data_IF_510015474274
#
_entry.id   IF_510015474274
#
_cell.length_a   1.000
_cell.length_b   1.000
_cell.length_c   1.000
_cell.angle_alpha   90.00
_cell.angle_beta   90.00
_cell.angle_gamma   90.00
#
_symmetry.space_group_name_H-M   'P 1'
#
loop_
_entity.id
_entity.type
_entity.pdbx_description
1 polymer ?
#
# COMPACT_ATOMS: atom_id res chain seq x y z
N UNK A 1 -5.89 6.43 -37.75
CA UNK A 1 -5.78 6.50 -36.51
C UNK A 1 -3.82 6.59 -35.96
N UNK A 2 -3.49 7.53 -35.45
CA UNK A 2 -2.34 7.80 -35.36
C UNK A 2 -1.79 6.84 -33.98
N UNK A 3 -1.12 6.19 -33.45
CA UNK A 3 -0.65 5.49 -32.63
C UNK A 3 0.33 6.37 -32.40
N UNK A 4 0.39 7.36 -30.98
CA UNK A 4 1.27 8.18 -30.81
C UNK A 4 1.89 7.05 -29.28
N UNK A 5 2.87 6.89 -30.06
CA UNK A 5 4.25 5.76 -29.10
C UNK A 5 4.90 7.28 -28.10
N UNK A 6 4.24 6.70 -27.31
CA UNK A 6 4.75 7.71 -26.12
C UNK A 6 6.13 7.15 -25.74
N UNK A 7 6.67 8.03 -26.34
CA UNK A 7 8.40 7.82 -25.68
C UNK A 7 8.41 7.80 -24.35
N UNK A 8 9.13 6.50 -23.72
CA UNK A 8 9.66 6.49 -21.99
C UNK A 8 10.61 7.92 -22.12
N UNK A 9 10.72 8.40 -20.64
CA UNK A 9 11.27 9.44 -20.20
C UNK A 9 12.34 9.01 -20.54
N UNK A 10 13.67 10.12 -21.05
CA UNK A 10 14.83 9.85 -20.52
C UNK A 10 15.68 10.63 -19.91
N UNK A 11 14.98 11.60 -19.14
CA UNK A 11 15.36 12.42 -17.48
C UNK A 11 14.15 12.53 -17.37
N UNK A 12 14.36 12.58 -16.06
CA UNK A 12 13.67 13.00 -14.55
C UNK A 12 13.80 13.61 -13.70
N UNK A 13 13.54 14.02 -12.93
CA UNK A 13 14.05 15.23 -11.57
C UNK A 13 13.39 14.50 -10.28
N UNK A 14 14.64 14.00 -9.72
CA UNK A 14 14.54 13.66 -7.96
C UNK A 14 14.29 14.98 -7.36
N UNK A 15 13.59 14.83 -6.56
CA UNK A 15 13.13 16.15 -5.29
C UNK A 15 13.21 15.61 -3.62
N UNK A 16 14.48 16.37 -3.08
CA UNK A 16 14.50 15.62 -1.48
C UNK A 16 14.94 17.35 -0.88
N UNK A 17 14.13 17.39 0.05
CA UNK A 17 14.22 18.65 0.45
C UNK A 17 14.40 19.98 0.02
N UNK A 18 14.07 20.43 -1.24
CA UNK A 18 13.64 21.54 -1.78
C UNK A 18 14.81 21.69 -3.02
N UNK A 19 15.68 20.43 -2.52
CA UNK A 19 16.55 20.20 -3.77
C UNK A 19 15.84 19.46 -5.20
N UNK A 20 16.41 19.89 -6.21
CA UNK A 20 16.41 19.34 -7.27
C UNK A 20 17.23 18.87 -8.10
N UNK A 21 17.16 17.43 -8.77
CA UNK A 21 18.28 17.21 -9.10
C UNK A 21 17.81 16.14 -10.22
N UNK A 22 18.45 16.74 -11.90
CA UNK A 22 18.10 15.73 -13.46
C UNK A 22 19.23 14.37 -13.16
N UNK A 23 18.12 13.85 -13.25
CA UNK A 23 18.95 11.88 -13.39
C UNK A 23 18.62 11.24 -14.70
N UNK A 24 19.18 10.41 -14.92
CA UNK A 24 18.28 9.21 -15.74
C UNK A 24 17.87 8.49 -15.57
N UNK A 25 16.07 8.10 -15.93
CA UNK A 25 15.47 7.23 -14.86
C UNK A 25 15.70 5.73 -15.17
N UNK A 26 16.26 5.21 -14.01
CA UNK A 26 16.97 4.01 -13.93
C UNK A 26 15.68 2.71 -13.96
N UNK A 27 16.01 1.44 -14.74
CA UNK A 27 15.09 0.61 -14.67
C UNK A 27 14.67 -0.46 -13.20
N UNK A 28 15.83 0.03 -12.41
CA UNK A 28 16.36 -0.75 -10.77
C UNK A 28 15.94 -0.07 -10.06
N UNK A 29 14.96 -0.11 -9.24
CA UNK A 29 15.09 0.26 -8.11
C UNK A 29 16.00 0.49 -6.85
N UNK A 30 16.76 -0.65 -6.96
CA UNK A 30 17.90 -0.41 -5.94
C UNK A 30 19.37 0.35 -6.50
N UNK A 31 19.06 0.63 -7.59
CA UNK A 31 20.00 1.63 -8.62
C UNK A 31 19.31 2.89 -8.19
N UNK A 32 18.33 3.10 -8.23
CA UNK A 32 17.43 4.42 -8.22
C UNK A 32 17.92 4.93 -6.56
N UNK A 33 17.71 4.24 -5.71
CA UNK A 33 18.02 4.16 -4.16
C UNK A 33 19.96 4.56 -4.42
N UNK A 34 20.33 4.07 -5.13
CA UNK A 34 21.90 4.14 -4.83
C UNK A 34 22.73 5.23 -5.64
N UNK A 35 21.49 5.70 -7.05
CA UNK A 35 22.06 6.64 -7.38
C UNK A 35 21.52 8.39 -6.54
N UNK A 36 20.43 8.17 -5.80
CA UNK A 36 19.87 8.72 -5.20
C UNK A 36 20.74 9.11 -3.60
N UNK A 37 21.18 8.11 -3.35
CA UNK A 37 22.40 8.45 -2.12
C UNK A 37 23.70 8.96 -2.47
N UNK A 38 24.18 8.85 -3.97
CA UNK A 38 24.73 9.41 -4.31
C UNK A 38 24.77 11.10 -4.71
N UNK A 39 24.12 11.04 -5.21
CA UNK A 39 23.57 12.58 -5.48
C UNK A 39 22.92 13.75 -3.97
N UNK A 40 22.43 13.07 -3.04
CA UNK A 40 22.25 13.77 -2.03
C UNK A 40 23.02 13.00 -0.63
N UNK A 41 24.16 13.07 -1.18
CA UNK A 41 25.58 12.07 -0.23
C UNK A 41 25.35 13.35 1.16
N UNK A 42 25.38 14.68 1.20
CA UNK A 42 25.22 15.53 2.06
C UNK A 42 23.95 15.16 2.57
N UNK A 43 22.73 14.86 2.57
CA UNK A 43 21.90 15.06 3.52
C UNK A 43 21.24 13.64 3.44
N UNK A 44 21.68 12.26 2.51
CA UNK A 44 21.56 10.74 2.96
C UNK A 44 22.42 10.14 3.41
N UNK A 45 23.56 11.30 3.73
CA UNK A 45 24.64 9.81 4.59
C UNK A 45 23.87 9.18 5.78
N UNK A 46 24.43 7.94 5.30
CA UNK A 46 24.56 7.18 6.58
C UNK A 46 22.72 6.83 6.88
N UNK A 47 21.64 7.24 5.90
CA UNK A 47 20.84 6.61 6.00
C UNK A 47 20.55 4.99 5.21
N UNK A 48 20.18 4.01 6.04
CA UNK A 48 19.54 3.08 5.61
C UNK A 48 18.91 3.10 4.25
N UNK A 49 19.29 2.12 2.77
CA UNK A 49 18.71 2.42 1.79
C UNK A 49 16.90 1.74 2.00
N UNK A 50 16.84 0.93 3.20
CA UNK A 50 15.03 0.31 3.19
C UNK A 50 14.30 1.38 3.35
N UNK A 51 15.11 2.74 4.23
CA UNK A 51 14.14 4.04 4.88
C UNK A 51 13.94 4.74 3.46
N UNK A 52 14.78 4.85 2.27
CA UNK A 52 14.50 5.81 1.50
C UNK A 52 13.18 5.25 0.38
N UNK A 53 12.74 6.06 0.39
CA UNK A 53 10.76 5.78 -0.34
C UNK A 53 11.27 6.65 -1.69
N UNK A 54 10.43 6.19 -2.50
CA UNK A 54 9.94 7.06 -3.93
C UNK A 54 8.44 7.32 -3.93
N UNK A 55 7.38 8.81 -4.05
CA UNK A 55 6.80 8.85 -4.61
C UNK A 55 6.57 9.88 -5.66
N UNK A 56 5.77 10.01 -6.39
CA UNK A 56 5.09 10.75 -7.41
C UNK A 56 3.56 11.15 -7.27
N UNK A 57 3.29 12.14 -8.02
CA UNK A 57 2.07 12.92 -8.30
C UNK A 57 1.31 12.25 -8.97
N UNK A 58 0.18 11.61 -8.77
CA UNK A 58 -0.79 10.65 -9.48
C UNK A 58 -1.96 11.53 -9.93
N UNK A 59 -2.84 11.34 -10.81
CA UNK A 59 -3.81 11.87 -10.86
C UNK A 59 -5.02 10.67 -10.26
N UNK A 60 -5.72 10.96 -8.93
CA UNK A 60 -6.87 10.07 -8.99
C UNK A 60 -8.05 10.94 -8.51
N UNK A 61 -9.36 10.30 -9.39
CA UNK A 61 -10.24 10.94 -9.13
C UNK A 61 -10.53 12.63 -9.80
N UNK A 62 -9.91 13.23 -10.57
CA UNK A 62 -9.93 14.44 -10.93
C UNK A 62 -8.55 15.43 -9.93
N UNK A 63 -8.00 14.74 -8.67
CA UNK A 63 -6.95 15.41 -7.59
C UNK A 63 -5.69 14.79 -7.68
N UNK A 64 -4.76 15.80 -7.48
CA UNK A 64 -3.80 15.11 -8.03
C UNK A 64 -3.12 14.75 -6.56
N UNK A 65 -2.72 13.18 -5.65
CA UNK A 65 -2.31 13.29 -4.83
C UNK A 65 -0.53 12.33 -4.62
N UNK A 66 0.10 12.28 -3.90
CA UNK A 66 0.76 11.86 -3.71
C UNK A 66 0.81 10.45 -3.84
N UNK A 67 1.75 9.40 -4.33
CA UNK A 67 1.67 7.94 -4.34
C UNK A 67 2.89 7.58 -4.52
N UNK A 68 2.86 6.54 -3.58
CA UNK A 68 4.00 5.83 -3.15
C UNK A 68 4.50 4.79 -4.38
N UNK A 69 5.54 4.81 -4.91
CA UNK A 69 6.29 4.15 -5.96
C UNK A 69 7.13 2.87 -5.21
N UNK A 70 6.23 1.07 -5.07
CA UNK A 70 6.97 -0.08 -4.72
C UNK A 70 8.14 -0.29 -5.34
N UNK A 71 9.08 -1.21 -4.71
CA UNK A 71 9.70 -1.67 -5.74
C UNK A 71 9.48 -2.49 -6.79
N UNK A 72 8.54 -3.14 -6.86
CA UNK A 72 7.94 -3.89 -7.90
C UNK A 72 7.50 -3.09 -8.90
N UNK A 73 6.81 -2.11 -8.55
CA UNK A 73 5.99 -1.46 -9.30
C UNK A 73 6.91 -0.29 -10.30
N UNK A 74 8.15 -0.06 -9.71
CA UNK A 74 9.10 0.89 -10.69
C UNK A 74 9.50 0.94 -11.61
N UNK A 75 9.84 -0.50 -12.34
CA UNK A 75 10.05 -0.57 -13.96
C UNK A 75 8.60 0.08 -14.72
N UNK A 76 7.66 -0.43 -14.55
CA UNK A 76 6.12 0.03 -14.82
C UNK A 76 6.15 1.71 -14.94
N UNK A 77 6.57 2.01 -13.48
CA UNK A 77 6.67 3.46 -13.46
C UNK A 77 7.07 4.41 -14.06
N UNK A 78 8.62 4.09 -14.36
CA UNK A 78 9.56 4.94 -14.34
C UNK A 78 8.99 4.84 -16.37
N UNK A 79 8.69 3.79 -17.22
CA UNK A 79 8.21 3.71 -18.13
C UNK A 79 6.53 4.80 -18.66
N UNK A 80 6.29 4.83 -17.79
CA UNK A 80 4.77 5.56 -17.45
C UNK A 80 5.42 7.42 -17.15
N UNK A 81 7.01 7.51 -16.98
CA UNK A 81 7.12 8.75 -16.56
C UNK A 81 6.82 9.91 -17.52
N UNK A 82 6.38 10.91 -17.63
CA UNK A 82 6.80 12.28 -18.54
C UNK A 82 8.18 12.68 -18.54
N UNK A 83 9.07 13.02 -19.46
CA UNK A 83 10.27 13.60 -19.58
C UNK A 83 9.84 14.85 -18.36
N UNK A 84 10.76 15.11 -17.56
CA UNK A 84 10.77 15.89 -16.61
C UNK A 84 10.36 15.71 -15.26
N UNK A 85 9.56 14.73 -15.57
CA UNK A 85 8.41 14.29 -14.20
C UNK A 85 9.49 14.23 -13.18
N UNK A 86 8.65 14.87 -11.74
CA UNK A 86 9.42 15.05 -10.10
C UNK A 86 9.21 13.82 -9.89
N UNK A 87 10.15 12.93 -9.35
CA UNK A 87 9.61 12.04 -8.07
C UNK A 87 10.55 11.81 -6.90
N UNK A 88 9.78 12.38 -6.22
CA UNK A 88 9.84 12.47 -5.04
C UNK A 88 10.23 11.73 -3.65
N UNK A 89 11.64 12.10 -3.10
CA UNK A 89 12.42 11.31 -2.16
C UNK A 89 11.85 11.20 -0.46
N UNK A 90 11.55 10.40 0.10
CA UNK A 90 11.15 10.59 1.58
C UNK A 90 11.87 9.63 2.44
N UNK A 91 12.50 10.11 3.30
CA UNK A 91 13.04 9.23 4.37
C UNK A 91 12.02 8.72 5.25
N UNK A 92 12.15 7.34 5.66
CA UNK A 92 10.96 7.01 6.51
C UNK A 92 11.60 7.09 7.85
N UNK A 93 10.59 7.07 9.05
CA UNK A 93 10.96 7.27 10.29
C UNK A 93 11.87 5.58 10.80
N UNK A 94 12.80 5.72 11.74
CA UNK A 94 13.44 4.68 11.92
C UNK A 94 12.35 3.83 12.97
N UNK A 95 11.83 2.40 12.74
CA UNK A 95 10.95 1.64 13.24
C UNK A 95 11.74 1.01 14.34
N UNK A 96 13.36 0.94 14.86
CA UNK A 96 13.38 1.12 16.44
C UNK A 96 13.53 2.35 17.22
N UNK A 97 12.71 3.72 16.43
CA UNK A 97 12.72 4.92 17.60
C UNK A 97 11.43 4.51 18.63
N UNK A 98 11.85 4.72 19.81
CA UNK A 98 10.51 4.47 20.94
C UNK A 98 9.56 5.36 20.39
N UNK A 99 8.39 5.03 20.79
CA UNK A 99 7.25 5.80 20.53
C UNK A 99 7.43 7.57 20.98
N UNK A 100 6.84 8.06 19.94
CA UNK A 100 6.74 9.64 20.90
C UNK A 100 6.07 9.77 22.43
N UNK A 101 7.08 9.80 23.20
CA UNK A 101 6.98 10.28 24.43
C UNK A 101 5.63 11.46 25.14
N UNK A 102 4.66 11.19 25.28
CA UNK A 102 3.50 11.94 25.74
C UNK A 102 3.82 12.17 26.70
N UNK A 103 3.83 13.88 26.53
CA UNK A 103 3.84 15.11 27.98
C UNK A 103 2.74 14.22 28.86
N UNK A 104 3.13 13.57 30.22
CA UNK A 104 1.86 13.23 31.21
C UNK A 104 1.37 14.55 31.74
N UNK A 105 0.23 14.95 31.01
CA UNK A 105 -0.55 16.00 31.57
C UNK A 105 -0.79 15.90 32.95
N UNK A 106 -0.40 17.01 34.05
CA UNK A 106 -1.11 16.40 35.27
C UNK A 106 -2.28 16.75 35.66
N UNK A 107 -3.30 16.07 35.36
CA UNK A 107 -4.83 15.48 35.86
C UNK A 107 -5.18 14.26 35.24
N UNK A 108 -5.10 13.58 33.93
CA UNK A 108 -5.09 12.71 33.60
C UNK A 108 -5.28 11.19 35.02
N UNK A 109 -6.03 10.94 35.78
CA UNK A 109 -5.81 9.71 36.16
C UNK A 109 -5.61 8.79 35.68
N UNK A 110 -4.37 8.15 35.47
CA UNK A 110 -3.39 6.86 35.25
C UNK A 110 -4.51 5.51 35.02
N UNK A 111 -4.85 5.16 34.18
CA UNK A 111 -5.38 3.83 33.84
C UNK A 111 -4.50 3.11 33.47
N UNK A 112 -3.36 2.97 34.49
CA UNK A 112 -2.17 2.00 34.35
C UNK A 112 -2.79 0.83 34.76
N UNK A 113 -2.72 -0.51 33.73
CA UNK A 113 -2.88 -1.71 34.42
C UNK A 113 -4.51 -2.25 34.54
N UNK A 114 -5.32 -2.55 33.48
CA UNK A 114 -6.15 -4.08 33.84
C UNK A 114 -6.58 -4.36 32.43
N UNK A 115 -6.44 -5.50 32.21
CA UNK A 115 -6.74 -6.65 31.54
C UNK A 115 -8.29 -6.07 30.46
N UNK A 116 -8.44 -5.45 29.91
CA UNK A 116 -9.68 -5.10 29.05
C UNK A 116 -10.33 -6.45 28.28
N UNK A 117 -10.91 -7.36 28.91
CA UNK A 117 -11.88 -8.50 28.90
C UNK A 117 -13.39 -7.65 29.03
N UNK A 118 -13.26 -7.50 28.01
CA UNK A 118 -14.97 -6.68 28.05
C UNK A 118 -15.73 -7.41 28.81
N UNK A 119 -16.51 -6.84 29.93
CA UNK A 119 -17.60 -7.79 30.73
C UNK A 119 -18.62 -8.15 29.69
N UNK A 120 -19.41 -8.85 29.94
CA UNK A 120 -20.21 -9.65 28.91
C UNK A 120 -21.77 -8.93 29.58
N UNK A 121 -22.41 -7.99 28.97
CA UNK A 121 -23.44 -7.75 29.21
C UNK A 121 -24.64 -8.98 30.10
N UNK A 122 -24.87 -8.57 31.23
CA UNK A 122 -25.93 -9.56 31.87
C UNK A 122 -27.51 -9.39 31.51
N UNK A 123 -28.07 -10.73 31.57
CA UNK A 123 -29.49 -10.90 30.70
C UNK A 123 -30.40 -9.61 30.77
N UNK A 124 -30.33 -8.64 31.67
CA UNK A 124 -31.19 -7.98 32.15
C UNK A 124 -31.84 -6.55 31.63
N UNK A 125 -30.84 -5.94 30.75
CA UNK A 125 -30.94 -4.52 30.63
C UNK A 125 -31.79 -4.66 28.82
N UNK A 126 -32.35 -5.83 28.69
CA UNK A 126 -32.18 -5.89 27.07
C UNK A 126 -33.39 -4.99 26.41
N UNK A 127 -34.29 -3.78 27.16
CA UNK A 127 -35.19 -3.58 26.81
C UNK A 127 -34.99 -1.67 25.95
N UNK A 128 -33.92 -0.81 26.45
CA UNK A 128 -34.03 0.22 25.90
C UNK A 128 -32.93 1.10 25.10
N UNK A 129 -32.14 -0.14 24.49
CA UNK A 129 -31.40 0.33 23.35
C UNK A 129 -31.87 0.21 21.72
N UNK A 130 -33.00 0.04 21.36
CA UNK A 130 -32.80 -0.89 20.04
C UNK A 130 -34.28 0.38 19.39
N UNK A 131 -34.06 1.86 19.97
CA UNK A 131 -34.69 3.11 19.48
C UNK A 131 -33.63 4.34 18.34
N UNK A 132 -32.36 3.87 18.56
CA UNK A 132 -31.88 5.14 18.16
C UNK A 132 -30.57 4.91 17.14
N UNK A 133 -30.49 3.57 17.06
CA UNK A 133 -29.68 3.27 15.75
C UNK A 133 -30.08 2.09 15.07
N UNK A 134 -30.59 2.98 13.72
CA UNK A 134 -30.79 1.83 12.89
C UNK A 134 -29.56 0.27 12.40
N UNK A 135 -29.92 -0.45 13.18
CA UNK A 135 -29.03 -1.69 12.50
C UNK A 135 -30.27 -2.63 12.17
N UNK A 136 -30.33 -2.72 10.92
CA UNK A 136 -31.33 -3.37 10.30
C UNK A 136 -30.33 -4.60 10.18
N UNK A 137 -30.82 -6.02 11.03
CA UNK A 137 -30.18 -7.05 10.73
C UNK A 137 -30.78 -7.95 9.95
N UNK A 138 -30.34 -8.36 8.92
CA UNK A 138 -31.08 -9.29 7.75
C UNK A 138 -30.77 -10.35 8.59
N UNK A 139 -31.70 -11.83 8.91
CA UNK A 139 -31.81 -12.88 9.30
C UNK A 139 -30.94 -13.42 8.35
N UNK A 140 -30.43 -14.37 8.80
CA UNK A 140 -29.78 -15.95 8.49
C UNK A 140 -30.37 -17.24 8.14
N UNK A 141 -31.03 -17.59 7.30
CA UNK A 141 -31.58 -19.27 6.97
C UNK A 141 -30.87 -19.93 7.20
N UNK A 142 -30.99 -21.11 7.99
CA UNK A 142 -30.24 -22.18 8.22
C UNK A 142 -31.35 -23.34 7.37
N UNK A 143 -30.23 -23.96 6.54
CA UNK A 143 -31.02 -25.57 6.32
C UNK A 143 -29.75 -26.31 5.26
N UNK A 144 -29.58 -27.35 5.28
CA UNK A 144 -29.94 -28.55 5.66
C UNK A 144 -29.31 -29.50 5.07
N UNK A 145 -28.95 -31.04 5.60
CA UNK A 145 -27.57 -31.82 5.20
C UNK A 145 -28.60 -33.07 3.89
N UNK A 146 -27.70 -33.18 3.09
CA UNK A 146 -27.56 -34.66 2.29
C UNK A 146 -27.41 -34.38 1.07
N UNK A 147 -27.66 -35.67 0.74
CA UNK A 147 -26.33 -36.41 -0.08
C UNK A 147 -26.23 -37.01 -1.94
N UNK A 148 -25.32 -37.76 -1.75
CA UNK A 148 -25.41 -38.42 -3.49
C UNK A 148 -25.93 -37.65 -4.50
N UNK A 149 -24.94 -38.38 -5.74
CA UNK A 149 -23.95 -38.97 -6.51
C UNK A 149 -23.95 -39.02 -7.87
N UNK A 150 -23.41 -40.22 -8.14
CA UNK A 150 -23.35 -40.04 -10.35
C UNK A 150 -21.87 -38.83 -10.87
N UNK A 151 -21.26 -39.53 -11.32
CA UNK A 151 -20.55 -40.04 -12.50
C UNK A 151 -21.10 -39.29 -13.45
N UNK A 152 -19.79 -38.86 -14.17
CA UNK A 152 -19.30 -39.26 -15.85
C UNK A 152 -17.97 -38.90 -15.84
N UNK A 153 -16.98 -40.04 -16.29
CA UNK A 153 -16.57 -41.33 -17.19
C UNK A 153 -17.08 -40.33 -18.39
N UNK A 154 -15.77 -39.80 -19.11
CA UNK A 154 -15.84 -39.52 -20.57
C UNK A 154 -14.11 -39.94 -20.85
N UNK A 155 -13.96 -41.11 -21.14
CA UNK A 155 -12.70 -41.41 -21.76
C UNK A 155 -12.88 -40.71 -23.41
N UNK A 156 -12.24 -40.52 -24.22
CA UNK A 156 -12.34 -40.40 -25.50
C UNK A 156 -10.71 -40.40 -25.97
N UNK A 157 -10.43 -41.77 -26.28
CA UNK A 157 -9.36 -42.55 -27.04
C UNK A 157 -9.11 -41.87 -28.33
N UNK A 158 -8.17 -42.00 -28.89
CA UNK A 158 -7.61 -42.12 -30.01
C UNK A 158 -7.11 -40.87 -31.23
N UNK A 159 -6.31 -40.45 -32.12
CA UNK A 159 -5.33 -41.78 -32.72
C UNK A 159 -4.73 -40.66 -33.67
N UNK A 160 -4.00 -40.77 -34.81
CA UNK A 160 -3.17 -40.95 -35.89
C UNK A 160 -2.79 -39.74 -36.18
N UNK A 161 -1.99 -39.08 -36.48
CA UNK A 161 -0.47 -39.98 -37.45
C UNK A 161 0.45 -39.25 -38.42
N UNK A 162 1.83 -39.54 -38.76
CA UNK A 162 2.32 -39.19 -39.88
C UNK A 162 2.25 -37.62 -40.26
N UNK A 163 3.32 -36.87 -39.98
CA UNK A 163 4.40 -36.21 -41.34
C UNK A 163 6.10 -35.87 -40.60
#
# INVERSE_FOLDING_TARGET
MSHSTRKTADIITYRFNDRLVYVSPEKNYQTAVDVALQEYADELAGIARERIAFYTMASMDGQRREVRIGQSAWPRAMDKLARGEVVDIVVKADPSAPPPQYLEVPGAKAASGARSRSPSPSPSERSMFRRFFGFSSSPAPSRSSSPSSSSNERDISEKTRDQ
#
